data_IF_856861846687
#
_entry.id   IF_856861846687
#
_cell.length_a   1.000
_cell.length_b   1.000
_cell.length_c   1.000
_cell.angle_alpha   90.00
_cell.angle_beta   90.00
_cell.angle_gamma   90.00
#
_symmetry.space_group_name_H-M   'P 1'
#
loop_
_entity.id
_entity.type
_entity.pdbx_description
1 polymer ?
#
# COMPACT_ATOMS: atom_id res chain seq x y z
N UNK A 1 20.36 7.86 -27.71
CA UNK A 1 19.56 6.69 -26.68
C UNK A 1 19.55 5.24 -27.82
N UNK A 2 20.79 4.49 -27.76
CA UNK A 2 21.22 3.40 -27.65
C UNK A 2 22.03 2.46 -27.47
N UNK A 3 22.50 2.93 -25.99
CA UNK A 3 23.08 2.25 -25.26
C UNK A 3 22.24 1.42 -24.04
N UNK A 4 21.10 1.65 -23.86
CA UNK A 4 20.11 1.52 -22.88
C UNK A 4 19.67 0.08 -23.25
N UNK A 5 19.58 -0.16 -24.39
CA UNK A 5 18.25 -1.31 -25.30
C UNK A 5 19.87 -2.50 -24.86
N UNK A 6 20.76 -2.38 -25.44
CA UNK A 6 21.54 -3.59 -25.23
C UNK A 6 21.65 -4.01 -23.72
N UNK A 7 21.67 -3.62 -22.79
CA UNK A 7 21.94 -3.70 -21.02
C UNK A 7 20.77 -4.67 -20.90
N UNK A 8 19.01 -4.25 -21.07
CA UNK A 8 18.20 -4.92 -20.48
C UNK A 8 18.21 -6.04 -21.61
N UNK A 9 18.42 -6.30 -22.57
CA UNK A 9 19.03 -7.47 -22.87
C UNK A 9 19.78 -8.96 -22.78
N UNK A 10 20.47 -8.39 -21.88
CA UNK A 10 21.79 -8.64 -21.60
C UNK A 10 21.15 -9.34 -20.02
N UNK A 11 20.23 -8.83 -19.34
CA UNK A 11 20.08 -9.10 -17.93
C UNK A 11 20.71 -8.19 -16.73
N UNK A 12 21.04 -7.43 -17.30
CA UNK A 12 21.89 -6.27 -16.39
C UNK A 12 21.15 -5.32 -16.52
N UNK A 13 20.63 -5.59 -15.12
CA UNK A 13 19.65 -4.77 -14.07
C UNK A 13 20.51 -3.83 -13.32
N UNK A 14 21.05 -2.97 -13.80
CA UNK A 14 21.73 -1.86 -12.78
C UNK A 14 20.78 -1.02 -12.39
N UNK A 15 19.74 -0.94 -11.89
CA UNK A 15 18.88 -0.14 -11.25
C UNK A 15 19.41 -0.85 -9.16
N UNK A 16 19.47 0.00 -9.02
CA UNK A 16 18.85 0.08 -7.35
C UNK A 16 17.98 0.07 -6.94
N UNK A 17 17.37 -1.06 -6.21
CA UNK A 17 16.17 -1.13 -5.94
C UNK A 17 15.29 -0.31 -5.09
N UNK A 18 14.14 -0.28 -5.04
CA UNK A 18 13.90 0.93 -3.90
C UNK A 18 13.71 -0.16 -2.67
N UNK A 19 14.24 0.39 -1.47
CA UNK A 19 13.89 -0.14 -0.62
C UNK A 19 12.12 0.33 0.57
N UNK A 20 11.51 -0.65 0.56
CA UNK A 20 10.71 -0.33 1.33
C UNK A 20 10.16 -0.11 2.96
N UNK A 21 9.38 0.69 3.15
CA UNK A 21 9.57 0.89 4.78
C UNK A 21 7.47 1.43 5.01
N UNK A 22 6.78 0.66 6.08
CA UNK A 22 5.49 1.13 6.25
C UNK A 22 5.50 1.72 7.30
N UNK A 23 4.59 2.76 7.49
CA UNK A 23 4.29 3.45 8.72
C UNK A 23 3.72 2.89 10.00
N UNK A 24 3.06 1.36 9.47
CA UNK A 24 2.03 0.57 10.00
C UNK A 24 2.38 -1.01 9.34
N UNK A 25 2.74 -2.23 9.86
CA UNK A 25 3.35 -3.25 9.61
C UNK A 25 1.38 -3.52 9.27
N UNK A 26 0.98 -3.30 10.14
CA UNK A 26 -0.68 -4.12 10.51
C UNK A 26 -1.98 -2.68 10.95
N UNK A 27 -3.10 -2.66 10.56
CA UNK A 27 -4.54 -1.98 10.25
C UNK A 27 -4.96 -2.85 11.37
N UNK A 28 -5.07 -2.53 13.20
CA UNK A 28 -6.26 -3.04 13.49
C UNK A 28 -6.89 -1.82 13.61
N UNK A 29 -8.35 -2.01 13.34
CA UNK A 29 -9.19 -1.24 12.83
C UNK A 29 -10.65 -2.11 14.20
N UNK A 30 -10.98 -1.16 15.11
CA UNK A 30 -12.35 -1.37 16.23
C UNK A 30 -13.84 -0.75 15.26
N UNK A 31 -14.48 -1.43 14.76
CA UNK A 31 -15.55 -1.11 14.26
C UNK A 31 -17.01 -1.29 15.19
N UNK A 32 -17.85 -0.33 14.52
CA UNK A 32 -18.88 -0.11 14.97
C UNK A 32 -19.91 -0.80 13.78
N UNK A 33 -20.92 -1.14 13.86
CA UNK A 33 -22.05 -1.67 12.67
C UNK A 33 -22.43 -0.67 12.36
N UNK A 34 -22.20 -0.20 11.06
CA UNK A 34 -22.94 0.71 10.28
C UNK A 34 -22.13 2.01 10.01
N UNK A 35 -21.35 2.14 10.90
CA UNK A 35 -20.01 3.56 10.36
C UNK A 35 -18.80 3.05 9.65
N UNK A 36 -18.65 3.35 8.81
CA UNK A 36 -17.30 3.53 8.31
C UNK A 36 -16.13 4.39 8.68
N UNK A 37 -15.23 3.35 8.93
CA UNK A 37 -13.91 3.92 9.70
C UNK A 37 -13.21 4.04 8.45
N UNK A 38 -12.03 5.36 8.58
CA UNK A 38 -11.29 5.26 7.81
C UNK A 38 -9.90 6.09 8.32
N UNK A 39 -8.78 5.88 7.35
CA UNK A 39 -7.32 6.17 8.01
C UNK A 39 -6.78 5.81 6.50
N UNK A 40 -5.05 5.84 7.43
CA UNK A 40 -4.28 6.19 6.55
C UNK A 40 -2.75 5.68 6.60
N UNK A 41 -2.16 4.95 6.52
CA UNK A 41 -0.65 4.88 6.71
C UNK A 41 -0.02 5.10 5.28
N UNK A 42 1.63 5.14 5.51
CA UNK A 42 2.74 5.86 4.59
C UNK A 42 3.74 4.65 3.78
N UNK A 43 3.95 4.71 3.12
CA UNK A 43 4.80 4.10 2.40
C UNK A 43 5.87 5.10 1.35
N UNK A 44 7.17 4.69 2.28
CA UNK A 44 8.84 5.69 2.01
C UNK A 44 9.19 4.52 1.80
N UNK A 45 10.28 5.18 0.46
CA UNK A 45 11.74 4.63 0.03
C UNK A 45 12.89 5.22 1.20
N UNK A 46 13.73 4.33 1.77
CA UNK A 46 14.63 4.76 2.37
C UNK A 46 15.87 4.43 1.61
N UNK A 47 16.20 4.72 0.53
CA UNK A 47 17.06 4.80 -0.60
C UNK A 47 16.98 5.49 -1.73
N UNK A 48 15.72 6.97 -1.20
CA UNK A 48 15.43 7.94 -2.36
C UNK A 48 15.22 7.58 -3.53
N UNK A 49 14.94 6.57 -3.62
CA UNK A 49 14.12 6.15 -5.21
C UNK A 49 12.81 6.20 -5.57
N UNK A 50 12.41 6.80 -6.14
CA UNK A 50 10.99 7.17 -6.65
C UNK A 50 10.39 5.36 -6.78
N UNK A 51 8.94 5.15 -5.59
CA UNK A 51 7.89 4.09 -5.74
C UNK A 51 7.42 4.35 -7.16
N UNK A 52 6.69 3.07 -7.83
CA UNK A 52 5.48 3.86 -8.16
C UNK A 52 5.01 2.08 -8.69
N UNK A 53 3.67 2.34 -7.99
CA UNK A 53 2.51 0.90 -7.49
C UNK A 53 1.71 0.97 -7.51
N UNK A 54 0.48 0.18 -7.60
CA UNK A 54 -0.68 -0.16 -7.17
C UNK A 54 -1.02 -0.82 -5.91
N UNK A 55 -1.66 -0.12 -5.03
CA UNK A 55 -2.12 -1.19 -3.26
C UNK A 55 -3.44 -1.37 -3.44
N UNK A 56 -3.77 -2.60 -2.57
CA UNK A 56 -5.33 -3.47 -2.74
C UNK A 56 -5.38 -4.10 -1.61
N UNK A 57 -6.00 -4.15 -1.36
CA UNK A 57 -6.61 -5.06 0.44
C UNK A 57 -6.67 -5.96 -0.30
N UNK A 58 -6.79 -7.16 0.29
CA UNK A 58 -7.23 -8.95 -0.19
C UNK A 58 -8.59 -8.88 1.20
N UNK A 59 -8.58 -7.94 1.83
CA UNK A 59 -10.26 -8.10 2.43
C UNK A 59 -11.13 -7.00 1.49
N UNK A 60 -12.33 -7.84 1.64
CA UNK A 60 -13.44 -7.22 0.44
C UNK A 60 -14.32 -5.74 1.38
N UNK A 61 -14.25 -5.83 2.50
CA UNK A 61 -14.19 -4.49 3.57
C UNK A 61 -13.59 -3.22 3.51
N UNK A 62 -12.58 -3.23 2.95
CA UNK A 62 -11.44 -2.57 3.02
C UNK A 62 -11.01 -1.83 1.55
N UNK A 63 -11.32 -0.67 1.10
CA UNK A 63 -10.83 -0.15 -0.28
C UNK A 63 -9.58 1.16 0.09
N UNK A 64 -8.62 0.65 -0.51
CA UNK A 64 -7.47 2.08 -0.75
C UNK A 64 -8.02 2.96 -1.86
N UNK A 65 -8.02 4.41 -1.41
CA UNK A 65 -8.65 5.48 -1.74
C UNK A 65 -7.90 5.96 -3.07
N UNK A 66 -6.89 5.31 -2.84
CA UNK A 66 -5.57 5.85 -3.75
C UNK A 66 -4.59 4.99 -4.55
N UNK A 67 -5.43 3.73 -4.87
CA UNK A 67 -4.25 3.02 -5.49
C UNK A 67 -3.48 3.08 -6.21
N UNK A 68 -3.19 3.73 -6.91
CA UNK A 68 -2.28 3.70 -7.88
C UNK A 68 -1.55 5.29 -7.45
N UNK A 69 -0.02 4.85 -7.14
CA UNK A 69 1.00 5.81 -6.75
C UNK A 69 2.35 5.71 -7.03
N UNK A 70 2.69 7.42 -7.17
CA UNK A 70 4.36 7.77 -7.56
C UNK A 70 4.66 8.48 -6.37
N UNK A 71 6.08 8.27 -5.82
CA UNK A 71 6.67 9.58 -5.19
C UNK A 71 8.17 8.63 -4.24
N UNK A 72 8.77 9.48 -3.57
CA UNK A 72 9.52 8.35 -2.46
C UNK A 72 8.64 8.52 -1.15
N UNK A 73 7.88 9.14 -0.96
CA UNK A 73 7.20 8.61 0.50
C UNK A 73 5.89 9.22 -0.04
N UNK A 74 4.64 7.98 0.17
CA UNK A 74 3.61 8.52 -0.77
C UNK A 74 2.25 8.00 0.62
N UNK A 75 1.50 8.33 0.93
CA UNK A 75 0.20 8.32 2.05
C UNK A 75 -0.75 7.69 1.24
N UNK A 76 -1.24 6.14 1.35
CA UNK A 76 -2.37 5.56 1.29
C UNK A 76 -3.61 5.65 1.89
N UNK A 77 -4.57 6.18 1.58
CA UNK A 77 -5.59 6.57 1.99
C UNK A 77 -6.85 5.10 2.11
N UNK A 78 -7.42 4.63 2.85
CA UNK A 78 -8.32 3.62 2.87
C UNK A 78 -9.88 3.67 4.08
N UNK A 79 -10.25 2.77 3.67
CA UNK A 79 -11.89 2.99 4.07
C UNK A 79 -12.34 1.37 4.47
N UNK A 80 -13.01 1.76 5.82
CA UNK A 80 -13.54 -0.18 5.92
C UNK A 80 -15.20 -0.04 6.19
N UNK A 81 -16.02 -0.99 5.75
CA UNK A 81 -16.78 -0.57 5.70
C UNK A 81 -17.49 -2.11 6.41
N UNK A 82 -18.02 -2.06 7.56
CA UNK A 82 -18.50 -2.01 8.82
C UNK A 82 -19.96 -2.62 8.52
N UNK A 83 -20.99 -2.83 7.59
CA UNK A 83 -22.24 -2.50 7.26
C UNK A 83 -22.12 -4.99 7.62
N UNK A 84 -23.18 -4.86 8.33
CA UNK A 84 -23.18 -5.79 8.61
C UNK A 84 -22.15 -6.75 9.36
N UNK A 85 -21.47 -6.28 10.70
CA UNK A 85 -20.53 -6.54 11.07
C UNK A 85 -21.49 -6.44 12.62
N UNK A 86 -21.91 -7.10 12.98
CA UNK A 86 -22.53 -7.66 14.65
C UNK A 86 -21.34 -6.90 15.72
N UNK A 87 -21.57 -6.63 16.44
CA UNK A 87 -20.09 -6.60 17.67
C UNK A 87 -20.13 -7.50 17.89
N UNK A 88 -18.29 -7.71 18.16
CA UNK A 88 -17.19 -8.89 18.95
C UNK A 88 -16.81 -9.88 18.14
N UNK A 89 -15.96 -9.36 16.50
CA UNK A 89 -14.84 -9.93 16.36
C UNK A 89 -13.87 -8.86 16.00
N UNK A 90 -12.46 -9.35 16.49
CA UNK A 90 -11.81 -8.66 15.54
C UNK A 90 -11.25 -8.86 14.34
N UNK A 91 -11.10 -7.68 13.13
CA UNK A 91 -10.65 -8.41 12.17
C UNK A 91 -9.25 -7.55 12.20
N UNK A 92 -8.49 -8.61 11.53
CA UNK A 92 -7.03 -8.01 11.22
C UNK A 92 -6.52 -8.25 9.60
N UNK A 93 -5.89 -7.69 9.15
CA UNK A 93 -5.72 -7.43 7.97
C UNK A 93 -4.24 -6.95 7.63
N UNK A 94 -3.67 -8.31 6.84
CA UNK A 94 -2.33 -8.00 6.21
C UNK A 94 -2.24 -6.97 5.53
N UNK A 95 -1.30 -6.32 4.96
CA UNK A 95 -1.19 -5.20 4.13
C UNK A 95 0.53 -6.65 3.13
#
# INVERSE_FOLDING_TARGET
MRARIGQIAAGRFNGTKPILAFSEETIDLSVIEGRSEAGSFVIESTNQIKICGIVYSTNPRMECLNPHFEGEKVRIRYQFNSKGLTEAMPARANL
#
